data_IF_861801999752
#
_entry.id   IF_861801999752
#
_cell.length_a   1.000
_cell.length_b   1.000
_cell.length_c   1.000
_cell.angle_alpha   90.00
_cell.angle_beta   90.00
_cell.angle_gamma   90.00
#
_symmetry.space_group_name_H-M   'P 1'
#
loop_
_entity.id
_entity.type
_entity.pdbx_description
1 polymer ?
#
# COMPACT_ATOMS: atom_id res chain seq x y z
N UNK A 1 2.85 -20.99 3.42
CA UNK A 1 1.85 -20.09 3.83
C UNK A 1 0.41 -20.19 3.66
N UNK A 2 -0.45 -20.07 4.08
CA UNK A 2 -1.75 -20.16 3.99
C UNK A 2 -1.78 -18.56 3.35
N UNK A 3 -2.75 -18.87 2.29
CA UNK A 3 -3.30 -18.39 1.43
C UNK A 3 -4.05 -16.80 2.00
N UNK A 4 -4.11 -15.71 1.65
CA UNK A 4 -4.90 -14.74 2.46
C UNK A 4 -6.24 -14.42 1.79
N UNK A 5 -7.44 -14.95 1.91
CA UNK A 5 -8.57 -14.94 1.41
C UNK A 5 -10.07 -14.09 2.33
N UNK A 6 -11.07 -13.96 1.60
CA UNK A 6 -12.11 -13.37 1.79
C UNK A 6 -12.37 -13.84 3.61
N UNK A 7 -11.81 -14.86 3.59
CA UNK A 7 -12.62 -15.58 4.55
C UNK A 7 -10.75 -15.66 5.83
N UNK A 8 -10.00 -15.70 5.41
CA UNK A 8 -8.69 -15.19 6.24
C UNK A 8 -8.00 -13.88 6.47
N UNK A 9 -8.07 -13.02 6.02
CA UNK A 9 -7.16 -11.99 5.99
C UNK A 9 -7.72 -11.15 7.32
N UNK A 10 -8.46 -11.11 7.90
CA UNK A 10 -8.54 -10.61 9.45
C UNK A 10 -7.43 -11.31 10.50
N UNK A 11 -7.26 -12.89 10.40
CA UNK A 11 -6.17 -13.26 10.77
C UNK A 11 -4.96 -13.27 10.43
N UNK A 12 -4.43 -12.68 9.18
CA UNK A 12 -2.98 -12.72 8.97
C UNK A 12 -2.04 -12.07 9.55
N UNK A 13 -1.30 -12.46 10.19
CA UNK A 13 -0.38 -11.95 10.87
C UNK A 13 0.08 -9.98 10.79
N UNK A 14 -0.18 -10.03 9.78
CA UNK A 14 0.38 -8.57 8.82
C UNK A 14 -0.83 -7.25 8.58
N UNK A 15 -1.83 -7.73 9.15
CA UNK A 15 -2.95 -7.26 8.69
C UNK A 15 -3.03 -6.24 9.96
N UNK A 16 -2.69 -6.38 11.32
CA UNK A 16 -2.69 -5.41 12.08
C UNK A 16 -1.71 -4.28 11.50
N UNK A 17 -0.60 -4.56 11.14
CA UNK A 17 0.67 -3.71 10.47
C UNK A 17 -0.21 -2.75 9.43
N UNK A 18 -0.92 -3.52 8.81
CA UNK A 18 -1.60 -2.88 7.57
C UNK A 18 -2.34 -1.77 7.55
N UNK A 19 -3.33 -2.07 8.92
CA UNK A 19 -4.67 -1.47 9.64
C UNK A 19 -3.82 -0.06 10.09
N UNK A 20 -2.63 -0.41 10.98
CA UNK A 20 -1.83 0.69 11.38
C UNK A 20 -1.37 1.94 10.01
N UNK A 21 -1.02 1.40 9.28
CA UNK A 21 -0.31 1.84 8.34
C UNK A 21 -1.44 2.82 7.50
N UNK A 22 -2.78 2.72 7.47
CA UNK A 22 -3.54 2.69 6.58
C UNK A 22 -4.56 4.25 7.42
N UNK A 23 -3.46 4.15 8.45
CA UNK A 23 -4.77 4.71 9.51
C UNK A 23 -3.34 6.24 10.15
N UNK A 24 -2.11 5.92 9.83
CA UNK A 24 -1.39 6.81 9.87
C UNK A 24 -1.28 7.77 9.08
N UNK A 25 -1.54 7.25 7.69
CA UNK A 25 -1.32 7.66 6.40
C UNK A 25 -3.26 8.60 6.43
N UNK A 26 -4.39 8.23 6.86
CA UNK A 26 -5.68 8.97 7.03
C UNK A 26 -5.53 10.02 7.90
N UNK A 27 -4.78 10.11 8.79
CA UNK A 27 -4.27 11.22 9.96
C UNK A 27 -3.90 12.36 9.08
N UNK A 28 -3.17 12.06 7.95
CA UNK A 28 -2.37 13.74 7.19
C UNK A 28 -3.33 13.99 5.88
N UNK A 29 -4.25 12.54 4.95
CA UNK A 29 -4.35 12.67 3.49
C UNK A 29 -5.92 11.83 3.71
N UNK A 30 -6.17 11.96 2.50
CA UNK A 30 -8.16 11.36 2.27
C UNK A 30 -7.23 10.09 1.23
N UNK A 31 -5.83 9.83 0.56
CA UNK A 31 -5.86 9.11 -0.43
C UNK A 31 -4.54 8.16 0.47
N UNK A 32 -5.00 6.74 0.26
CA UNK A 32 -4.07 6.24 0.61
C UNK A 32 -3.66 5.29 -0.43
N UNK A 33 -2.14 5.61 -0.92
CA UNK A 33 -1.42 4.77 -2.39
C UNK A 33 -0.68 3.56 -1.44
N UNK A 34 -0.61 2.58 -2.44
CA UNK A 34 0.23 1.28 -1.92
C UNK A 34 1.65 1.78 -1.34
N UNK A 35 2.17 2.31 -2.35
CA UNK A 35 3.55 2.55 -2.16
C UNK A 35 3.68 3.56 -0.74
N UNK A 36 2.77 3.84 -0.49
CA UNK A 36 2.29 4.64 1.13
C UNK A 36 2.35 3.89 2.30
N UNK A 37 1.62 2.80 1.97
CA UNK A 37 1.93 1.94 2.93
C UNK A 37 3.00 1.04 3.17
N UNK A 38 3.58 0.75 1.81
CA UNK A 38 5.14 0.05 2.24
C UNK A 38 6.08 1.11 2.82
N UNK A 39 5.85 2.13 2.66
CA UNK A 39 6.50 3.38 3.19
C UNK A 39 6.36 3.10 4.99
N UNK A 40 5.27 3.03 5.17
CA UNK A 40 4.82 3.28 6.79
C UNK A 40 5.47 1.85 7.25
N UNK A 41 5.35 0.85 6.54
CA UNK A 41 5.30 -0.41 7.20
C UNK A 41 6.95 -0.69 7.10
N UNK A 42 7.93 0.18 6.83
CA UNK A 42 9.45 0.00 6.55
C UNK A 42 9.96 -1.02 5.76
N UNK A 43 8.52 -1.57 4.76
CA UNK A 43 9.25 -2.54 3.79
C UNK A 43 10.07 -1.56 2.24
N UNK A 44 9.73 -0.19 2.67
CA UNK A 44 10.64 0.77 1.61
C UNK A 44 11.11 1.72 1.95
N UNK A 45 12.09 2.08 1.84
CA UNK A 45 12.88 2.88 2.48
C UNK A 45 12.62 4.68 1.82
N UNK A 46 12.69 5.46 1.95
CA UNK A 46 12.65 7.01 0.66
C UNK A 46 13.49 6.39 0.31
N UNK A 47 14.80 6.45 0.59
CA UNK A 47 16.34 6.37 -0.16
C UNK A 47 15.63 5.57 -1.55
N UNK A 48 14.88 4.17 -1.27
CA UNK A 48 14.64 3.19 -2.30
C UNK A 48 13.04 3.89 -3.01
N UNK A 49 12.59 4.80 -2.62
CA UNK A 49 11.68 4.61 -3.11
C UNK A 49 12.55 5.81 -4.30
N UNK A 50 12.69 6.98 -3.36
CA UNK A 50 13.48 7.95 -4.33
C UNK A 50 14.27 7.45 -5.61
N UNK A 51 15.01 6.33 -5.24
CA UNK A 51 15.91 5.83 -6.43
C UNK A 51 14.78 5.08 -7.35
N UNK A 52 13.86 4.74 -7.03
CA UNK A 52 12.92 3.90 -7.99
C UNK A 52 12.22 5.11 -8.80
N UNK A 53 11.67 6.20 -8.00
CA UNK A 53 10.94 7.55 -8.77
C UNK A 53 11.82 7.99 -9.65
N UNK A 54 13.54 8.07 -9.76
CA UNK A 54 13.99 8.67 -10.48
C UNK A 54 14.53 7.99 -11.56
N UNK A 55 14.08 6.56 -11.72
CA UNK A 55 14.00 5.29 -12.49
C UNK A 55 15.30 4.91 -12.51
N UNK A 56 16.61 5.05 -11.59
CA UNK A 56 17.80 4.59 -11.01
C UNK A 56 17.57 3.30 -10.95
N UNK A 57 16.58 2.18 -10.59
CA UNK A 57 16.27 0.89 -10.39
C UNK A 57 14.89 0.23 -11.33
N UNK A 58 14.79 -0.61 -12.34
CA UNK A 58 14.06 -0.72 -13.31
C UNK A 58 12.68 -1.29 -12.52
N UNK A 59 12.28 -1.70 -11.44
CA UNK A 59 10.94 -2.07 -10.75
C UNK A 59 11.11 -1.42 -9.39
N UNK A 60 9.79 -1.35 -8.84
CA UNK A 60 9.96 -1.23 -6.77
C UNK A 60 10.86 -2.18 -6.40
N UNK A 61 9.53 -3.75 -6.91
CA UNK A 61 10.03 -4.88 -6.17
C UNK A 61 11.33 -5.06 -6.18
N UNK A 62 12.63 -4.41 -6.95
CA UNK A 62 13.26 -4.58 -6.72
C UNK A 62 14.01 -4.30 -5.34
N UNK A 63 13.70 -3.51 -5.03
CA UNK A 63 14.21 -2.02 -3.63
C UNK A 63 13.17 -2.61 -2.56
N UNK A 64 11.95 -3.70 -2.79
CA UNK A 64 11.46 -4.11 -1.20
C UNK A 64 12.37 -4.48 -0.63
N UNK A 65 11.49 -4.43 0.64
CA UNK A 65 12.98 -5.02 1.80
C UNK A 65 11.84 -6.23 2.32
N UNK A 66 11.84 -7.63 1.59
CA UNK A 66 11.53 -9.10 1.69
C UNK A 66 11.00 -9.59 0.70
N UNK A 67 10.36 -10.94 0.82
CA UNK A 67 9.79 -11.70 -0.23
C UNK A 67 9.04 -10.97 -1.37
N UNK A 68 8.94 -11.47 -2.49
CA UNK A 68 7.87 -11.29 -3.55
C UNK A 68 6.37 -11.55 -2.64
N UNK A 69 6.43 -12.59 -2.01
CA UNK A 69 5.11 -13.26 -1.49
C UNK A 69 4.86 -12.26 -0.90
N UNK A 70 5.76 -11.93 0.43
CA UNK A 70 5.19 -10.72 1.27
C UNK A 70 5.09 -9.39 0.96
N UNK A 71 5.31 -8.34 -0.16
CA UNK A 71 4.79 -7.41 -0.73
C UNK A 71 3.34 -7.78 -1.51
N UNK A 72 3.35 -8.70 -2.07
CA UNK A 72 1.89 -9.49 -2.65
C UNK A 72 0.54 -9.62 -1.72
N UNK A 73 0.80 -10.11 -1.25
CA UNK A 73 0.41 -10.15 0.86
C UNK A 73 0.03 -9.15 1.28
N UNK A 74 0.61 -8.27 1.15
CA UNK A 74 0.39 -6.64 2.03
C UNK A 74 -0.64 -6.23 0.90
N UNK A 75 0.10 -6.18 -0.43
CA UNK A 75 -0.98 -5.59 -1.38
C UNK A 75 -2.38 -6.41 -1.05
N UNK A 76 -2.53 -7.16 -0.77
CA UNK A 76 -4.22 -8.40 -0.70
C UNK A 76 -4.72 -7.79 0.44
N UNK A 77 -3.77 -7.87 1.35
CA UNK A 77 -4.31 -7.08 3.16
C UNK A 77 -4.89 -6.17 2.81
N UNK A 78 -4.10 -4.53 2.18
CA UNK A 78 -4.90 -3.47 1.58
C UNK A 78 -5.81 -3.37 0.76
N UNK A 79 -5.94 -4.60 -0.19
CA UNK A 79 -7.10 -4.44 -0.99
C UNK A 79 -8.73 -4.73 -0.11
N UNK A 80 -8.27 -5.89 0.75
CA UNK A 80 -9.54 -6.01 1.80
C UNK A 80 -10.01 -5.32 2.77
N UNK A 81 -8.91 -4.44 3.13
CA UNK A 81 -9.07 -3.30 4.20
C UNK A 81 -9.86 -2.06 3.98
N UNK A 82 -9.11 -1.83 3.25
CA UNK A 82 -9.94 -0.33 1.84
C UNK A 82 -11.16 -0.82 1.55
N UNK A 83 -11.51 -2.20 1.35
CA UNK A 83 -13.16 -2.65 1.10
C UNK A 83 -14.02 -2.56 2.23
N UNK A 84 -13.34 -2.82 3.12
CA UNK A 84 -14.22 -2.97 4.39
C UNK A 84 -14.51 -1.69 4.81
N UNK A 85 -13.63 -0.28 4.89
CA UNK A 85 -13.54 0.72 5.26
C UNK A 85 -14.39 1.71 3.64
N UNK A 86 -15.22 1.08 2.69
CA UNK A 86 -15.66 1.50 1.69
C UNK A 86 -14.91 3.14 1.27
N UNK A 87 -13.46 2.80 0.82
CA UNK A 87 -12.75 4.03 0.46
C UNK A 87 -13.01 3.45 -1.34
N UNK A 88 -12.98 4.55 -1.84
CA UNK A 88 -13.16 4.19 -3.30
C UNK A 88 -12.00 4.42 -4.30
N UNK A 89 -11.78 3.12 -4.98
CA UNK A 89 -10.44 3.07 -5.99
C UNK A 89 -10.21 3.94 -6.97
N UNK A 90 -9.18 4.03 -7.21
CA UNK A 90 -9.21 5.38 -8.10
C UNK A 90 -7.89 4.95 -9.05
N UNK A 91 -7.95 4.53 -10.30
CA UNK A 91 -6.48 4.53 -11.52
C UNK A 91 -5.82 5.41 -11.30
N UNK A 92 -4.42 4.78 -11.01
CA UNK A 92 -3.35 6.54 -11.01
C UNK A 92 -2.17 5.54 -12.44
N UNK A 93 -1.52 6.74 -12.21
CA UNK A 93 -0.07 6.06 -13.48
C UNK A 93 1.35 6.84 -12.53
N UNK A 94 2.25 6.21 -12.43
CA UNK A 94 3.28 6.85 -11.87
C UNK A 94 4.46 7.46 -13.19
N UNK A 95 4.96 8.38 -13.60
CA UNK A 95 6.09 8.42 -13.91
C UNK A 95 7.34 8.90 -13.51
N UNK A 96 8.46 8.52 -14.19
CA UNK A 96 9.61 9.20 -13.79
C UNK A 96 10.15 10.28 -13.53
N UNK A 97 10.43 10.82 -12.39
CA UNK A 97 10.65 12.33 -11.61
C UNK A 97 12.12 12.60 -12.94
N UNK A 98 11.96 13.83 -13.11
CA UNK A 98 13.09 14.70 -13.84
C UNK A 98 12.40 15.19 -15.19
N UNK A 99 13.28 16.08 -15.66
CA UNK A 99 12.86 17.19 -16.97
C UNK A 99 13.28 16.38 -17.99
N UNK A 100 11.40 16.47 -19.13
CA UNK A 100 12.03 15.96 -20.02
C UNK A 100 11.52 14.16 -20.29
N UNK A 101 11.44 13.69 -19.08
CA UNK A 101 11.12 12.32 -18.98
C UNK A 101 9.48 12.12 -19.33
N UNK A 102 8.77 11.31 -20.47
CA UNK A 102 7.52 11.11 -19.93
C UNK A 102 7.11 9.44 -19.69
N UNK A 103 8.11 8.81 -18.89
CA UNK A 103 8.84 7.36 -18.66
C UNK A 103 7.69 7.06 -17.70
N UNK A 104 7.28 5.91 -18.07
CA UNK A 104 6.32 5.32 -17.05
C UNK A 104 7.40 3.99 -16.14
N UNK A 105 6.66 4.33 -14.41
CA UNK A 105 7.69 3.30 -13.57
C UNK A 105 6.45 2.12 -13.49
N UNK A 106 7.72 1.20 -13.55
CA UNK A 106 7.20 0.13 -13.04
C UNK A 106 7.14 -0.67 -11.78
N UNK A 107 6.38 -1.44 -11.23
CA UNK A 107 6.11 -1.58 -9.94
C UNK A 107 6.79 -3.03 -9.96
N UNK A 108 6.03 -4.03 -10.80
CA UNK A 108 6.33 -5.28 -10.58
C UNK A 108 7.65 -5.88 -11.22
N UNK A 109 8.20 -6.84 -10.40
CA UNK A 109 9.35 -7.50 -11.24
C UNK A 109 9.29 -8.18 -12.76
N UNK A 110 7.78 -9.05 -12.44
CA UNK A 110 7.24 -9.87 -13.71
C UNK A 110 6.41 -9.21 -14.68
N UNK A 111 6.28 -7.60 -14.88
CA UNK A 111 5.35 -6.53 -14.99
C UNK A 111 3.74 -7.35 -15.67
N UNK A 112 3.63 -7.94 -14.53
CA UNK A 112 2.06 -8.55 -14.94
C UNK A 112 1.12 -7.63 -14.90
N UNK A 113 -0.03 -7.38 -15.60
CA UNK A 113 -0.91 -6.46 -15.18
C UNK A 113 -1.34 -6.52 -14.11
N UNK A 114 -2.25 -7.31 -13.39
CA UNK A 114 -2.55 -7.48 -12.22
C UNK A 114 -2.10 -6.52 -10.91
N UNK A 115 -0.43 -6.80 -11.17
CA UNK A 115 0.28 -6.59 -10.13
C UNK A 115 0.75 -5.06 -10.28
N UNK A 116 0.60 -4.79 -11.36
CA UNK A 116 0.93 -3.26 -11.63
C UNK A 116 -0.29 -2.73 -11.77
N UNK A 117 -1.54 -2.96 -11.65
CA UNK A 117 -2.63 -2.70 -11.07
C UNK A 117 -2.78 -2.44 -9.80
N UNK A 118 -2.71 -3.61 -8.79
CA UNK A 118 -2.31 -3.65 -7.43
C UNK A 118 -2.05 -2.44 -6.98
N UNK A 119 -0.33 -1.88 -7.69
CA UNK A 119 0.18 -1.14 -7.19
C UNK A 119 -0.01 0.30 -7.27
N UNK A 120 -0.99 0.13 -8.54
CA UNK A 120 -1.43 1.70 -8.92
C UNK A 120 -2.56 2.38 -8.61
N UNK A 121 -3.61 1.34 -7.33
CA UNK A 121 -4.82 1.82 -7.22
C UNK A 121 -4.68 2.52 -6.18
N UNK A 122 -5.12 3.60 -6.03
CA UNK A 122 -5.05 4.57 -4.96
C UNK A 122 -6.53 4.36 -4.27
N UNK A 123 -7.13 4.75 -3.23
CA UNK A 123 -7.96 4.87 -2.23
C UNK A 123 -8.37 5.76 -1.76
N UNK A 124 -9.57 6.44 -2.13
CA UNK A 124 -9.99 8.05 -1.46
C UNK A 124 -11.01 7.55 -0.53
N UNK A 125 -10.70 8.32 0.33
CA UNK A 125 -11.80 8.65 1.46
C UNK A 125 -12.29 9.54 1.15
N UNK A 126 -13.70 9.28 0.81
CA UNK A 126 -15.11 10.41 0.42
C UNK A 126 -16.31 10.43 1.48
N UNK A 127 -15.75 10.01 2.96
CA UNK A 127 -17.07 9.55 3.78
C UNK A 127 -17.06 11.46 4.44
N UNK A 128 -17.63 11.08 5.86
CA UNK A 128 -17.51 12.29 6.92
C UNK A 128 -16.12 11.97 7.51
N UNK A 129 -15.36 13.27 8.02
CA UNK A 129 -14.49 13.62 8.98
C UNK A 129 -14.45 12.58 9.90
N UNK A 130 -15.40 13.06 10.56
CA UNK A 130 -16.28 12.18 12.13
C UNK A 130 -15.92 10.97 11.73
N UNK A 131 -16.35 10.04 10.78
CA UNK A 131 -16.15 8.53 10.65
C UNK A 131 -14.64 8.17 10.78
N UNK A 132 -13.84 9.31 9.74
CA UNK A 132 -12.83 9.28 9.47
C UNK A 132 -11.70 8.98 11.12
N UNK A 133 -12.33 10.00 11.53
CA UNK A 133 -11.55 9.81 13.11
C UNK A 133 -11.46 8.57 13.75
N UNK A 134 -12.58 8.20 13.92
CA UNK A 134 -13.37 6.98 14.65
C UNK A 134 -13.01 5.33 14.20
N UNK A 135 -12.43 5.55 12.65
CA UNK A 135 -11.91 4.65 12.52
C UNK A 135 -10.13 4.59 12.51
N UNK A 136 -9.78 6.18 12.46
CA UNK A 136 -8.07 6.10 13.13
C UNK A 136 -7.57 5.80 14.57
N UNK A 137 -8.71 5.96 15.10
CA UNK A 137 -8.96 5.73 16.62
C UNK A 137 -9.10 4.36 17.16
N UNK A 138 -9.92 3.58 16.25
CA UNK A 138 -10.17 2.89 16.69
C UNK A 138 -8.92 1.35 15.90
N UNK A 139 -8.53 1.52 14.98
CA UNK A 139 -7.23 1.03 13.86
C UNK A 139 -6.09 1.04 15.21
N UNK A 140 -5.51 2.44 15.48
CA UNK A 140 -4.55 2.75 16.36
C UNK A 140 -4.43 2.30 17.78
N UNK A 141 -6.01 1.74 18.18
CA UNK A 141 -5.90 0.92 20.08
C UNK A 141 -5.93 -0.57 19.66
N UNK A 142 -6.14 -1.25 18.11
CA UNK A 142 -6.51 -2.29 18.01
C UNK A 142 -5.14 -3.27 18.59
N UNK A 143 -4.79 -4.50 19.03
CA UNK A 143 -4.00 -4.91 19.68
C UNK A 143 -3.17 -5.43 18.18
N UNK A 144 -1.78 -5.60 18.62
CA UNK A 144 -0.80 -5.75 17.78
C UNK A 144 -0.43 -7.18 18.28
N UNK A 145 -0.50 -8.28 16.66
CA UNK A 145 0.15 -9.60 16.47
C UNK A 145 1.90 -9.75 16.59
N UNK A 146 2.27 -8.97 16.46
CA UNK A 146 3.94 -8.48 16.53
C UNK A 146 4.49 -9.06 17.19
N UNK A 147 5.02 -10.11 17.01
CA UNK A 147 5.70 -11.22 18.35
C UNK A 147 7.12 -10.57 18.60
#
# INVERSE_FOLDING_TARGET
>A
MKQVTVHTYQQDPYYPRVVRAVATILARADVVAPVDVLLEMGNLTPKHYEAWSRGHVPSLERVFAGSLSKAHRILRLLGFHVHDLNMLPRRTVYHQWGQGTNRLLRFSKSGHQDVEKAYATHYVWNQSQEKKRQVIARSMTAPSHEA
#
